data_IF_769599411819
#
_entry.id   IF_769599411819
#
_cell.length_a   1.000
_cell.length_b   1.000
_cell.length_c   1.000
_cell.angle_alpha   90.00
_cell.angle_beta   90.00
_cell.angle_gamma   90.00
#
_symmetry.space_group_name_H-M   'P 1'
#
loop_
_entity.id
_entity.type
_entity.pdbx_description
1 polymer ?
#
# COMPACT_ATOMS: atom_id res chain seq x y z
N UNK A 1 -4.98 3.87 19.10
CA UNK A 1 -4.61 4.48 17.63
C UNK A 1 -3.81 3.12 16.74
N UNK A 2 -3.98 3.21 15.64
CA UNK A 2 -3.84 2.37 14.89
C UNK A 2 -2.97 2.81 13.96
N UNK A 3 -1.12 2.49 13.89
CA UNK A 3 -0.31 2.95 12.69
C UNK A 3 -0.28 2.00 11.26
N UNK A 4 -0.50 2.70 10.26
CA UNK A 4 -0.38 2.23 9.04
C UNK A 4 0.63 2.85 8.32
N UNK A 5 1.62 1.72 7.91
CA UNK A 5 2.55 2.19 7.03
C UNK A 5 2.09 2.15 5.07
N UNK A 6 1.86 3.05 4.65
CA UNK A 6 1.86 2.89 3.39
C UNK A 6 2.95 2.88 2.55
N UNK A 7 3.30 1.74 1.64
CA UNK A 7 4.25 1.37 0.93
C UNK A 7 4.25 1.54 -0.43
N UNK A 8 4.59 2.65 -1.48
CA UNK A 8 4.54 2.80 -2.46
C UNK A 8 5.66 3.46 -3.19
N UNK A 9 5.54 2.81 -4.36
CA UNK A 9 7.12 2.89 -5.19
C UNK A 9 6.96 4.41 -6.43
N UNK A 10 6.01 5.29 -5.79
CA UNK A 10 6.17 6.51 -6.62
C UNK A 10 5.43 7.66 -5.90
N UNK A 11 4.98 8.51 -6.70
CA UNK A 11 4.97 9.51 -6.16
C UNK A 11 3.63 10.11 -6.77
N UNK A 12 2.34 10.01 -6.01
CA UNK A 12 0.68 10.37 -6.52
C UNK A 12 0.12 10.18 -5.18
N UNK A 13 -0.60 11.16 -5.33
CA UNK A 13 -1.75 11.16 -3.94
C UNK A 13 -1.24 11.32 -3.09
N UNK A 14 0.24 12.10 -2.58
CA UNK A 14 0.44 12.04 -1.46
C UNK A 14 -0.39 12.75 -0.26
N UNK A 15 -1.41 13.59 -0.87
CA UNK A 15 -2.05 15.16 -0.50
C UNK A 15 -3.03 14.15 0.40
N UNK A 16 -3.67 12.84 0.17
CA UNK A 16 -4.77 11.84 0.36
C UNK A 16 -4.69 11.28 1.79
N UNK A 17 -3.45 10.82 2.08
CA UNK A 17 -2.85 10.01 3.37
C UNK A 17 -3.51 11.23 4.57
N UNK A 18 -2.68 12.54 4.91
CA UNK A 18 -2.97 13.51 6.20
C UNK A 18 -4.39 13.54 5.74
N UNK A 19 -5.43 13.82 4.85
CA UNK A 19 -6.42 13.85 4.40
C UNK A 19 -7.15 12.90 4.99
N UNK A 20 -7.02 11.57 5.32
CA UNK A 20 -7.48 10.68 5.43
C UNK A 20 -7.42 10.54 6.83
N UNK A 21 -6.54 10.72 7.55
CA UNK A 21 -6.04 10.33 8.82
C UNK A 21 -7.01 11.61 9.55
N UNK A 22 -7.16 13.09 9.02
CA UNK A 22 -8.02 14.02 9.47
C UNK A 22 -9.88 13.16 9.62
N UNK A 23 -9.87 12.53 8.18
CA UNK A 23 -11.32 12.35 7.95
C UNK A 23 -12.04 11.18 9.38
N UNK A 24 -10.85 10.55 9.28
CA UNK A 24 -10.86 8.95 10.17
C UNK A 24 -11.13 9.23 11.87
N UNK A 25 -10.34 10.92 12.14
CA UNK A 25 -11.10 11.19 13.40
C UNK A 25 -9.36 10.91 14.22
N UNK A 26 -8.05 10.40 13.21
CA UNK A 26 -7.04 10.37 14.49
C UNK A 26 -6.84 9.14 14.92
N UNK A 27 -7.79 8.63 14.91
CA UNK A 27 -7.76 7.11 15.34
C UNK A 27 -6.84 6.21 14.93
N UNK A 28 -6.77 6.64 13.38
CA UNK A 28 -5.76 5.87 12.34
C UNK A 28 -4.38 7.13 12.33
N UNK A 29 -3.41 6.52 12.50
CA UNK A 29 -2.19 7.15 11.59
C UNK A 29 -1.50 6.60 10.47
N UNK A 30 -1.18 7.03 9.49
CA UNK A 30 -1.35 6.78 8.53
C UNK A 30 -0.12 7.46 7.88
N UNK A 31 1.41 6.78 7.78
CA UNK A 31 2.31 7.43 7.36
C UNK A 31 3.18 6.80 5.36
N UNK A 32 3.24 7.47 4.63
CA UNK A 32 3.41 7.28 3.36
C UNK A 32 4.83 6.89 3.36
N UNK A 33 5.24 5.96 3.20
CA UNK A 33 6.64 4.82 2.78
C UNK A 33 6.91 5.05 1.89
N UNK A 34 8.45 5.34 1.14
CA UNK A 34 8.87 5.03 -0.25
C UNK A 34 8.76 6.40 -1.29
N UNK A 35 8.38 7.52 -0.31
CA UNK A 35 8.45 8.81 -1.65
C UNK A 35 10.05 9.26 -1.51
N UNK A 36 11.41 8.26 -1.78
CA UNK A 36 12.43 8.63 -2.22
C UNK A 36 12.67 9.22 -3.74
N UNK A 37 13.21 9.91 -4.17
CA UNK A 37 12.98 11.00 -5.40
C UNK A 37 13.64 9.99 -6.44
N UNK A 38 15.01 9.37 -5.95
CA UNK A 38 15.83 8.48 -7.18
C UNK A 38 15.46 7.17 -7.64
N UNK A 39 13.97 6.71 -7.60
CA UNK A 39 13.39 5.48 -8.06
C UNK A 39 12.92 5.74 -9.56
N UNK A 40 13.73 5.70 -10.29
CA UNK A 40 13.31 5.57 -11.91
C UNK A 40 12.67 4.23 -11.26
N UNK A 41 11.08 3.76 -12.14
CA UNK A 41 10.26 2.90 -12.22
C UNK A 41 11.34 1.89 -13.67
N UNK A 42 11.44 2.70 -14.32
CA UNK A 42 12.13 1.70 -15.19
C UNK A 42 13.58 1.39 -15.49
N UNK A 43 14.31 1.86 -14.59
CA UNK A 43 15.18 1.08 -14.36
C UNK A 43 16.40 0.71 -13.04
N UNK A 44 15.53 0.80 -11.94
CA UNK A 44 16.10 0.87 -10.90
C UNK A 44 15.91 -0.71 -9.80
N UNK A 45 17.06 -1.04 -8.81
CA UNK A 45 16.77 -2.01 -7.93
C UNK A 45 16.02 -1.89 -6.94
N UNK A 46 14.56 -3.12 -7.55
CA UNK A 46 13.28 -3.27 -6.98
C UNK A 46 13.75 -4.11 -5.65
N UNK A 47 14.27 -4.66 -5.52
CA UNK A 47 14.76 -5.43 -4.24
C UNK A 47 15.53 -4.62 -3.17
N UNK A 48 16.45 -3.95 -3.50
CA UNK A 48 16.99 -2.84 -2.65
C UNK A 48 16.22 -2.04 -2.11
N UNK A 49 15.24 -1.49 -3.01
CA UNK A 49 14.43 -0.48 -2.40
C UNK A 49 13.26 -1.07 -2.00
N UNK A 50 12.79 -1.97 -1.84
CA UNK A 50 11.68 -2.78 -1.04
C UNK A 50 12.76 -3.18 0.89
N UNK A 51 14.15 -3.61 0.45
CA UNK A 51 14.92 -3.55 1.77
C UNK A 51 14.69 -1.81 2.26
N UNK A 52 15.05 -1.26 1.88
CA UNK A 52 14.73 0.19 2.19
C UNK A 52 13.94 0.48 3.02
N UNK A 53 12.96 0.46 2.20
CA UNK A 53 11.42 0.80 3.05
C UNK A 53 10.93 -0.23 3.57
N UNK A 54 11.45 -1.39 3.68
CA UNK A 54 10.78 -1.94 4.73
C UNK A 54 11.48 -2.12 6.24
N UNK A 55 12.72 -1.32 6.50
CA UNK A 55 13.83 -0.73 7.39
C UNK A 55 13.12 0.44 7.73
N UNK A 56 12.76 1.38 6.95
CA UNK A 56 11.99 2.87 7.35
C UNK A 56 10.75 2.20 7.83
N UNK A 57 10.09 1.31 7.33
CA UNK A 57 8.65 1.04 7.92
C UNK A 57 8.99 0.56 8.99
N UNK A 58 9.80 -0.07 9.58
CA UNK A 58 10.00 -0.99 11.17
C UNK A 58 10.61 0.11 11.60
N UNK A 59 11.17 1.16 11.49
CA UNK A 59 11.66 2.43 12.34
C UNK A 59 10.51 3.47 12.28
N UNK A 60 9.66 3.78 11.40
CA UNK A 60 8.06 4.39 11.39
C UNK A 60 7.19 4.26 12.58
N UNK A 61 7.24 2.75 13.46
CA UNK A 61 6.80 2.32 14.39
C UNK A 61 5.22 1.95 13.59
N UNK A 62 5.06 1.66 12.28
CA UNK A 62 3.95 1.72 12.39
C UNK A 62 3.37 -0.41 12.32
N UNK A 63 2.17 -0.55 12.75
CA UNK A 63 1.45 -1.67 13.21
C UNK A 63 1.33 -2.38 12.02
N UNK A 64 1.16 -2.11 10.35
CA UNK A 64 0.59 -3.06 10.25
C UNK A 64 1.36 -1.74 8.43
N UNK A 65 1.58 -3.14 7.36
CA UNK A 65 1.50 -2.34 5.93
C UNK A 65 0.60 -2.69 4.92
N UNK A 66 0.51 -1.32 3.75
CA UNK A 66 -0.34 -1.55 2.65
C UNK A 66 0.54 -1.18 1.54
N UNK A 67 0.42 -2.58 0.68
CA UNK A 67 1.14 -2.58 -0.97
C UNK A 67 0.14 -1.54 -1.57
N UNK A 68 1.10 -0.16 -1.75
CA UNK A 68 0.10 0.82 -2.74
C UNK A 68 0.31 0.50 -4.48
N UNK A 69 0.47 -0.45 -5.08
CA UNK A 69 0.54 0.14 -6.01
C UNK A 69 -0.68 -0.90 -6.50
N UNK A 70 -1.48 -0.02 -7.22
CA UNK A 70 -3.09 -0.15 -7.79
C UNK A 70 -2.82 -1.13 -9.16
N UNK A 71 -1.36 -0.98 -10.30
CA UNK A 71 -1.37 -1.54 -11.22
C UNK A 71 -0.92 -3.26 -11.09
N UNK A 72 0.30 -3.28 -10.10
CA UNK A 72 0.97 -4.02 -9.79
C UNK A 72 0.13 -4.92 -8.63
N UNK A 73 -0.87 -4.43 -8.00
CA UNK A 73 -1.79 -5.54 -7.01
C UNK A 73 -2.74 -6.37 -7.62
N UNK A 74 -2.94 -5.87 -9.08
CA UNK A 74 -4.14 -6.45 -9.74
C UNK A 74 -3.86 -7.39 -11.26
N UNK A 75 -2.70 -6.79 -11.75
CA UNK A 75 -1.94 -7.51 -12.62
C UNK A 75 -1.19 -9.08 -12.47
N UNK A 76 -0.68 -9.33 -11.12
CA UNK A 76 -0.18 -10.63 -11.13
C UNK A 76 -1.93 -11.57 -10.82
N UNK A 77 -3.05 -11.17 -10.82
CA UNK A 77 -4.01 -12.23 -9.99
C UNK A 77 -4.10 -12.85 -9.22
N UNK A 78 -5.23 -13.45 -8.31
CA UNK A 78 -5.17 -13.68 -7.12
C UNK A 78 -4.09 -14.38 -6.43
N UNK A 79 -3.74 -15.74 -6.95
CA UNK A 79 -2.79 -16.19 -5.96
C UNK A 79 -1.56 -15.53 -5.73
N UNK A 80 -1.04 -14.70 -7.13
CA UNK A 80 0.14 -13.79 -6.64
C UNK A 80 0.16 -12.28 -6.14
N UNK A 81 -1.20 -11.81 -5.69
CA UNK A 81 -1.13 -11.01 -4.99
C UNK A 81 -1.16 -11.53 -3.28
N UNK A 82 -2.10 -12.36 -3.30
CA UNK A 82 -1.62 -13.55 -2.12
C UNK A 82 -0.16 -13.68 -1.53
N UNK A 83 0.45 -14.31 -2.25
CA UNK A 83 1.87 -14.58 -2.10
C UNK A 83 2.59 -12.85 -2.02
N UNK A 84 2.51 -12.00 -2.81
CA UNK A 84 2.78 -10.70 -2.48
C UNK A 84 2.81 -10.45 -1.47
N UNK A 85 1.86 -9.83 -0.99
CA UNK A 85 1.13 -9.72 0.15
C UNK A 85 1.98 -10.05 1.61
N UNK A 86 2.17 -11.71 1.29
CA UNK A 86 2.45 -12.57 1.91
C UNK A 86 4.34 -12.50 2.31
N UNK A 87 4.77 -12.29 1.52
CA UNK A 87 6.22 -12.10 1.49
C UNK A 87 6.25 -10.59 1.62
N UNK A 88 5.40 -9.94 1.44
CA UNK A 88 5.70 -8.53 2.41
C UNK A 88 5.69 -8.37 4.00
N UNK A 89 4.82 -9.62 4.28
CA UNK A 89 4.21 -9.30 5.41
C UNK A 89 5.59 -10.35 6.34
N UNK A 90 5.91 -11.14 5.63
CA UNK A 90 7.63 -12.05 6.26
C UNK A 90 8.33 -10.72 6.26
N UNK A 91 8.21 -10.22 4.86
CA UNK A 91 9.73 -9.07 5.16
C UNK A 91 9.45 -7.85 6.35
N UNK A 92 8.35 -7.39 6.22
CA UNK A 92 8.25 -6.56 7.04
C UNK A 92 8.23 -6.86 8.80
N UNK A 93 7.80 -7.83 9.06
CA UNK A 93 7.86 -8.55 10.30
C UNK A 93 6.60 -8.07 10.96
N UNK A 94 5.53 -7.62 9.83
CA UNK A 94 4.30 -7.01 10.75
C UNK A 94 2.91 -7.65 9.65
N UNK A 95 1.92 -7.51 9.93
CA UNK A 95 1.20 -7.83 8.98
C UNK A 95 0.89 -6.65 7.81
N UNK A 96 0.19 -7.70 6.88
CA UNK A 96 0.37 -6.70 5.29
C UNK A 96 -1.00 -6.97 4.62
N UNK A 97 -0.87 -5.70 3.58
CA UNK A 97 -2.16 -5.69 2.81
C UNK A 97 -1.44 -5.14 0.96
N UNK A 98 -2.84 -4.89 0.57
CA UNK A 98 -2.87 -3.92 -0.69
C UNK A 98 -3.67 -3.04 -0.81
N UNK A 99 -3.74 -1.89 -1.70
CA UNK A 99 -4.84 -1.37 -2.07
C UNK A 99 -6.03 -2.05 -2.71
N UNK A 100 -5.30 -3.24 -3.46
CA UNK A 100 -6.42 -3.97 -4.19
C UNK A 100 -7.12 -5.17 -3.28
N UNK A 101 -7.06 -5.71 -2.39
CA UNK A 101 -7.16 -6.11 -1.10
C UNK A 101 -8.14 -5.01 -0.47
N UNK A 102 -7.53 -4.06 0.15
CA UNK A 102 -8.84 -2.87 0.81
C UNK A 102 -10.07 -2.59 -0.18
N UNK A 103 -9.73 -2.38 -1.29
CA UNK A 103 -11.22 -2.38 -2.23
C UNK A 103 -11.63 -3.17 -2.18
N UNK A 104 -11.52 -4.73 -2.24
CA UNK A 104 -12.59 -5.57 -2.01
C UNK A 104 -13.33 -5.97 -1.32
N UNK A 105 -12.50 -5.45 0.27
CA UNK A 105 -13.11 -5.37 1.59
C UNK A 105 -13.90 -4.25 1.38
N UNK A 106 -13.49 -3.36 1.21
CA UNK A 106 -14.54 -2.34 1.11
C UNK A 106 -15.63 -2.46 0.39
N UNK A 107 -15.67 -2.70 -0.77
CA UNK A 107 -16.77 -3.02 -1.48
C UNK A 107 -17.97 -4.26 -0.84
N UNK A 108 -17.21 -5.22 -0.20
CA UNK A 108 -18.11 -6.05 0.69
C UNK A 108 -18.63 -5.58 1.97
N UNK A 109 -18.33 -4.56 2.62
CA UNK A 109 -18.53 -4.30 3.92
C UNK A 109 -19.79 -3.18 3.34
N UNK A 110 -19.52 -2.61 2.30
CA UNK A 110 -20.63 -1.21 1.79
C UNK A 110 -21.83 -2.10 1.25
N UNK A 111 -21.84 -3.96 0.94
CA UNK A 111 -22.81 -4.68 0.06
C UNK A 111 -22.73 -4.27 -1.47
N UNK A 112 -21.66 -3.55 -2.14
CA UNK A 112 -21.83 -3.33 -3.63
C UNK A 112 -21.76 -4.85 -4.28
N UNK A 113 -22.70 -5.26 -5.01
CA UNK A 113 -22.63 -6.19 -5.83
C UNK A 113 -22.00 -5.79 -7.27
N UNK A 114 -22.32 -4.42 -8.02
CA UNK A 114 -22.41 -4.04 -8.51
C UNK A 114 -21.14 -2.76 -8.64
N UNK A 115 -19.16 -3.14 -8.94
CA UNK A 115 -19.00 -1.34 -9.17
C UNK A 115 -18.83 -1.17 -10.24
N UNK A 116 -18.72 0.66 -11.13
CA UNK A 116 -18.12 1.10 -12.13
C UNK A 116 -17.04 1.34 -11.49
N UNK A 117 -15.86 0.93 -13.05
CA UNK A 117 -14.49 1.60 -12.45
C UNK A 117 -14.12 2.08 -13.35
N UNK A 118 -13.20 3.63 -12.91
CA UNK A 118 -12.38 4.37 -13.36
C UNK A 118 -11.30 4.43 -13.28
N UNK A 119 -10.33 4.37 -14.36
CA UNK A 119 -8.99 3.83 -13.93
C UNK A 119 -8.20 4.83 -15.41
N UNK A 120 -6.85 5.37 -14.59
CA UNK A 120 -5.97 6.06 -15.81
C UNK A 120 -5.04 5.13 -16.65
N UNK A 121 -5.47 3.76 -16.36
CA UNK A 121 -5.00 2.39 -17.42
C UNK A 121 -5.90 2.50 -18.28
N UNK A 122 -5.00 2.36 -19.72
CA UNK A 122 -5.49 2.38 -21.12
C UNK A 122 -5.62 0.51 -21.09
#
# INVERSE_FOLDING_TARGET
>A
MTALGILYPGHFAEDDYPRIEQLLGSDIRVDLIGADDDLDRTAGDRAGWLERSVEALRLSGAEAVVWADTRGGFEPGWADAHAQVRELALAAGMPASSTSFGFVHAAQEIGARRVAVAAPYA
#
